data_IF_592092357931
#
_entry.id   IF_592092357931
#
_cell.length_a   1.000
_cell.length_b   1.000
_cell.length_c   1.000
_cell.angle_alpha   90.00
_cell.angle_beta   90.00
_cell.angle_gamma   90.00
#
_symmetry.space_group_name_H-M   'P 1'
#
loop_
_entity.id
_entity.type
_entity.pdbx_description
1 polymer ?
#
# COMPACT_ATOMS: atom_id res chain seq x y z
N UNK A 1 38.80 23.95 -36.27
CA UNK A 1 37.34 22.76 -37.05
C UNK A 1 37.58 22.04 -35.35
N UNK A 2 36.77 22.10 -34.30
CA UNK A 2 36.43 21.38 -33.37
C UNK A 2 35.57 20.85 -32.90
N UNK A 3 35.08 19.52 -33.14
CA UNK A 3 34.36 19.11 -32.83
C UNK A 3 34.58 18.46 -31.26
N UNK A 4 34.34 19.14 -30.48
CA UNK A 4 34.26 18.51 -28.81
C UNK A 4 32.44 17.91 -28.39
N UNK A 5 32.62 16.38 -28.35
CA UNK A 5 31.32 15.79 -27.78
C UNK A 5 31.74 16.00 -26.41
N UNK A 6 29.99 16.80 -26.10
CA UNK A 6 30.00 16.57 -24.61
C UNK A 6 28.69 17.21 -24.39
N UNK A 7 27.70 17.28 -25.31
CA UNK A 7 26.51 16.94 -24.12
C UNK A 7 26.24 16.23 -23.22
N UNK A 8 26.45 15.98 -22.03
CA UNK A 8 26.01 15.17 -21.07
C UNK A 8 24.20 15.35 -21.10
N UNK A 9 23.61 14.02 -21.86
CA UNK A 9 22.67 13.89 -21.41
C UNK A 9 22.62 14.21 -19.91
N UNK A 10 21.84 14.99 -19.13
CA UNK A 10 21.33 15.47 -18.15
C UNK A 10 20.21 14.79 -17.91
N UNK A 11 20.02 13.43 -18.08
CA UNK A 11 18.85 12.60 -17.64
C UNK A 11 18.09 13.59 -16.71
N UNK A 12 16.87 14.41 -16.93
CA UNK A 12 16.04 14.83 -15.98
C UNK A 12 15.82 14.06 -15.29
N UNK A 13 16.61 13.96 -13.89
CA UNK A 13 16.53 13.63 -12.64
C UNK A 13 14.71 14.20 -12.36
N UNK A 14 13.88 13.04 -12.45
CA UNK A 14 12.44 13.68 -11.89
C UNK A 14 12.36 13.98 -10.88
N UNK A 15 12.44 15.34 -10.42
CA UNK A 15 12.17 15.46 -9.16
C UNK A 15 11.08 15.14 -8.60
N UNK A 16 11.32 14.29 -7.41
CA UNK A 16 10.09 14.06 -6.57
C UNK A 16 9.26 14.65 -5.91
N UNK A 17 7.86 14.41 -6.79
CA UNK A 17 6.81 15.33 -6.18
C UNK A 17 6.76 15.48 -5.06
N UNK A 18 6.37 16.76 -4.56
CA UNK A 18 5.96 16.62 -2.88
C UNK A 18 4.75 15.58 -2.23
N UNK A 19 3.77 15.11 -3.67
CA UNK A 19 2.53 14.23 -3.46
C UNK A 19 3.76 13.22 -3.07
N UNK A 20 4.50 12.43 -4.17
CA UNK A 20 5.24 11.28 -3.90
C UNK A 20 6.18 11.04 -2.78
N UNK A 21 6.69 12.35 -2.44
CA UNK A 21 7.23 12.27 -0.59
C UNK A 21 6.65 12.07 0.05
N UNK A 22 5.26 12.77 -0.08
CA UNK A 22 4.32 12.42 0.78
C UNK A 22 3.53 10.91 1.01
N UNK A 23 3.62 10.76 -0.30
CA UNK A 23 3.23 8.93 0.16
C UNK A 23 3.94 7.98 0.39
N UNK A 24 5.04 8.12 -0.02
CA UNK A 24 6.39 7.18 0.51
C UNK A 24 6.18 7.47 2.29
N UNK A 25 5.97 8.58 2.53
CA UNK A 25 6.20 8.65 4.02
C UNK A 25 5.24 7.64 4.74
N UNK A 26 4.05 8.40 4.35
CA UNK A 26 3.01 7.57 4.34
C UNK A 26 2.84 5.92 4.81
N UNK A 27 3.33 5.39 3.31
CA UNK A 27 4.02 4.00 2.82
C UNK A 27 5.08 3.05 4.51
N UNK A 28 6.08 4.18 4.21
CA UNK A 28 6.89 3.40 5.35
C UNK A 28 6.17 3.82 6.82
N UNK A 29 5.21 4.43 7.19
CA UNK A 29 4.69 4.44 8.33
C UNK A 29 3.96 3.18 8.37
N UNK A 30 2.69 3.52 7.18
CA UNK A 30 1.98 1.83 7.68
C UNK A 30 2.67 0.18 7.04
N UNK A 31 3.64 0.37 6.84
CA UNK A 31 4.93 -0.63 6.33
C UNK A 31 5.92 -1.34 7.84
N UNK A 32 6.08 0.35 8.75
CA UNK A 32 6.41 0.14 10.11
C UNK A 32 5.53 -0.78 10.65
N UNK A 33 4.29 -0.33 11.31
CA UNK A 33 3.22 -1.01 11.91
C UNK A 33 3.06 -2.13 11.08
N UNK A 34 3.38 -2.23 10.40
CA UNK A 34 2.74 -3.53 9.93
C UNK A 34 4.35 -4.84 10.07
N UNK A 35 5.23 -4.38 9.88
CA UNK A 35 6.37 -4.84 10.72
C UNK A 35 6.45 -5.71 11.68
N UNK A 36 6.12 -4.46 13.01
CA UNK A 36 6.02 -4.86 13.87
C UNK A 36 5.07 -5.52 14.44
N UNK A 37 3.69 -5.57 13.88
CA UNK A 37 2.67 -6.47 14.19
C UNK A 37 3.16 -8.18 13.95
N UNK A 38 4.22 -8.06 12.34
CA UNK A 38 4.41 -9.25 11.89
C UNK A 38 6.01 -10.29 13.12
N UNK A 39 6.77 -9.13 13.49
CA UNK A 39 7.57 -9.34 14.61
C UNK A 39 7.24 -9.61 15.77
N UNK A 40 5.94 -8.97 16.51
CA UNK A 40 5.47 -9.12 17.21
C UNK A 40 4.80 -11.02 17.58
N UNK A 41 3.82 -11.25 16.37
CA UNK A 41 3.77 -12.19 16.18
C UNK A 41 4.50 -13.74 16.24
N UNK A 42 5.94 -13.59 15.63
CA UNK A 42 7.34 -13.94 15.63
C UNK A 42 7.52 -14.50 16.96
N UNK A 43 7.68 -13.63 17.56
CA UNK A 43 8.19 -13.78 19.19
C UNK A 43 7.20 -14.46 19.91
N UNK A 44 5.88 -14.40 19.55
CA UNK A 44 4.55 -14.74 20.40
C UNK A 44 4.69 -16.07 20.16
N UNK A 45 5.11 -16.68 18.84
CA UNK A 45 5.53 -18.13 18.70
C UNK A 45 6.45 -19.23 19.35
N UNK A 46 7.22 -18.07 19.83
CA UNK A 46 9.00 -18.54 20.65
C UNK A 46 8.87 -18.41 21.78
N UNK A 47 8.47 -16.82 22.56
CA UNK A 47 8.25 -16.42 24.00
C UNK A 47 7.02 -15.93 24.43
N UNK A 48 5.82 -16.29 24.85
CA UNK A 48 5.12 -15.40 25.00
C UNK A 48 5.76 -14.10 26.37
N UNK A 49 6.44 -14.34 26.82
CA UNK A 49 7.01 -13.34 27.96
C UNK A 49 7.31 -12.45 27.28
N UNK A 50 8.40 -12.44 26.40
CA UNK A 50 9.01 -11.23 25.86
C UNK A 50 7.86 -10.61 24.60
N UNK A 51 6.76 -11.03 23.95
CA UNK A 51 5.89 -11.37 23.39
C UNK A 51 4.46 -10.33 24.27
N UNK A 52 4.41 -10.55 25.05
CA UNK A 52 3.64 -9.55 26.16
C UNK A 52 4.80 -8.21 26.61
N UNK A 53 5.87 -8.01 27.06
CA UNK A 53 6.77 -7.32 27.34
C UNK A 53 6.43 -6.45 25.54
N UNK A 54 6.70 -7.05 24.83
CA UNK A 54 6.50 -6.16 23.32
C UNK A 54 5.58 -5.50 23.17
N UNK A 55 4.55 -6.18 23.34
CA UNK A 55 2.83 -6.08 23.00
C UNK A 55 2.79 -4.36 23.96
N UNK A 56 3.26 -4.23 25.71
CA UNK A 56 3.39 -3.35 26.01
C UNK A 56 3.50 -2.17 25.69
N UNK A 57 5.35 -2.49 25.46
CA UNK A 57 6.04 -1.31 24.80
C UNK A 57 5.40 -0.73 23.54
N UNK A 58 4.68 -2.02 22.50
CA UNK A 58 3.99 -1.19 21.69
C UNK A 58 2.83 -0.16 22.04
N UNK A 59 2.21 -0.49 23.27
CA UNK A 59 1.10 0.25 23.34
C UNK A 59 1.30 1.84 23.77
N UNK A 60 2.57 1.44 24.41
CA UNK A 60 3.21 2.94 25.24
C UNK A 60 4.03 4.01 23.90
N UNK A 61 4.08 3.15 22.88
CA UNK A 61 5.17 3.94 21.37
C UNK A 61 4.74 3.00 20.55
N UNK A 62 3.92 3.72 20.07
CA UNK A 62 2.84 3.28 18.59
C UNK A 62 4.13 3.04 17.67
N UNK A 63 3.96 1.86 16.67
CA UNK A 63 4.44 1.77 15.84
C UNK A 63 4.05 2.71 14.56
N UNK A 64 3.14 3.32 14.73
CA UNK A 64 2.37 4.26 13.48
C UNK A 64 2.71 5.47 13.31
N UNK A 65 3.92 5.89 14.49
CA UNK A 65 5.04 6.79 14.59
C UNK A 65 6.04 6.70 12.90
N UNK A 66 6.20 5.32 12.83
CA UNK A 66 7.22 5.10 12.20
C UNK A 66 8.63 4.96 11.86
N UNK A 67 9.09 6.00 11.94
CA UNK A 67 10.56 6.24 12.26
C UNK A 67 10.86 6.71 13.63
N UNK A 68 10.52 7.27 14.09
CA UNK A 68 10.32 8.13 15.16
C UNK A 68 10.46 6.70 16.28
N UNK A 69 9.19 5.94 16.15
CA UNK A 69 9.45 4.36 16.66
C UNK A 69 10.54 3.57 16.87
N UNK A 70 11.02 3.64 15.56
CA UNK A 70 11.98 2.39 15.41
C UNK A 70 13.34 3.02 16.23
N UNK A 71 13.56 4.68 15.89
CA UNK A 71 14.94 5.38 16.47
C UNK A 71 14.92 5.36 17.89
N UNK A 72 13.65 5.56 18.23
CA UNK A 72 13.25 5.06 19.67
C UNK A 72 13.89 3.76 20.56
N UNK A 73 13.29 2.96 19.54
CA UNK A 73 13.34 1.19 20.23
C UNK A 73 14.89 0.79 19.54
N UNK A 74 15.79 1.76 18.88
CA UNK A 74 17.55 1.56 18.63
C UNK A 74 17.98 2.24 20.02
N UNK A 75 17.51 3.33 20.41
CA UNK A 75 18.21 4.02 21.63
C UNK A 75 17.88 3.64 23.05
N UNK A 76 16.49 2.44 23.38
CA UNK A 76 16.09 2.02 24.28
C UNK A 76 17.41 0.64 25.03
N UNK A 77 17.35 1.31 26.65
CA UNK A 77 18.47 0.11 27.05
C UNK A 77 17.94 -0.81 26.81
N UNK A 78 18.83 -2.05 26.97
CA UNK A 78 18.74 -3.65 27.33
C UNK A 78 18.04 -3.81 28.60
N UNK A 79 16.73 -4.96 28.17
CA UNK A 79 15.69 -4.83 29.63
C UNK A 79 15.96 -6.35 30.07
N UNK A 80 16.42 -6.85 31.77
CA UNK A 80 16.86 -8.07 32.41
C UNK A 80 14.88 -8.07 32.72
N UNK A 81 14.19 -8.50 32.81
CA UNK A 81 13.09 -8.96 33.02
C UNK A 81 13.44 -10.65 33.95
N UNK A 82 12.69 -10.91 35.09
CA UNK A 82 12.23 -12.00 35.52
C UNK A 82 11.15 -12.28 35.39
N UNK A 83 10.58 -13.38 34.66
CA UNK A 83 9.73 -14.28 35.00
C UNK A 83 9.15 -14.47 36.42
N UNK A 84 7.46 -14.46 37.13
CA UNK A 84 7.44 -14.52 38.22
C UNK A 84 7.07 -15.75 38.73
N UNK A 85 6.99 -16.42 37.37
CA UNK A 85 5.76 -17.99 37.33
C UNK A 85 6.97 -18.81 37.43
N UNK A 86 7.99 -18.80 36.20
CA UNK A 86 8.97 -19.80 36.09
C UNK A 86 10.02 -19.85 36.81
N UNK A 87 10.40 -18.47 36.87
CA UNK A 87 11.98 -17.78 37.56
C UNK A 87 12.94 -17.83 36.54
N UNK A 88 12.72 -17.81 35.41
CA UNK A 88 13.18 -17.96 34.24
C UNK A 88 14.03 -16.41 33.86
N UNK A 89 14.97 -15.80 33.87
CA UNK A 89 15.50 -14.90 33.25
C UNK A 89 15.70 -14.18 31.82
N UNK A 90 14.99 -13.09 31.18
CA UNK A 90 15.06 -13.18 30.29
C UNK A 90 15.25 -11.86 29.95
N UNK A 91 16.26 -11.88 28.82
CA UNK A 91 17.55 -11.00 28.41
C UNK A 91 16.43 -10.19 26.85
N UNK A 92 15.82 -9.25 26.85
CA UNK A 92 15.18 -8.07 25.97
C UNK A 92 16.73 -7.37 25.40
N UNK A 93 16.64 -7.17 24.52
CA UNK A 93 17.30 -6.34 23.34
C UNK A 93 16.24 -5.00 22.67
N UNK A 94 16.22 -4.52 22.83
CA UNK A 94 15.16 -3.31 22.25
C UNK A 94 15.83 -3.42 20.38
N UNK A 95 17.08 -3.35 20.61
CA UNK A 95 17.88 -2.81 19.34
C UNK A 95 17.81 -3.89 18.43
N UNK A 96 17.72 -5.11 18.89
CA UNK A 96 17.80 -6.77 17.76
C UNK A 96 16.04 -6.06 17.11
N UNK A 97 15.02 -5.94 18.14
CA UNK A 97 13.64 -6.12 17.75
C UNK A 97 13.72 -5.41 16.64
N UNK A 98 14.38 -4.03 17.04
CA UNK A 98 13.91 -2.70 15.89
C UNK A 98 14.95 -2.96 14.60
N UNK A 99 16.19 -3.87 14.86
CA UNK A 99 16.71 -4.66 13.37
C UNK A 99 15.82 -5.55 12.66
N UNK A 100 15.01 -6.30 13.41
CA UNK A 100 14.08 -7.53 12.77
C UNK A 100 12.65 -6.66 12.32
N UNK A 101 12.42 -5.81 12.78
CA UNK A 101 11.24 -4.72 12.33
C UNK A 101 12.01 -4.07 11.02
N UNK A 102 13.23 -3.66 10.87
CA UNK A 102 13.83 -3.15 9.60
C UNK A 102 13.63 -4.04 8.81
N UNK A 103 14.40 -5.13 8.73
CA UNK A 103 14.48 -6.24 7.59
C UNK A 103 13.05 -6.93 7.40
N UNK A 104 11.97 -7.37 8.19
CA UNK A 104 10.44 -7.59 7.95
C UNK A 104 10.02 -5.72 7.32
N UNK A 105 10.43 -4.98 7.28
CA UNK A 105 9.72 -3.72 6.69
C UNK A 105 10.70 -3.42 5.04
N UNK A 106 11.29 -3.97 4.89
CA UNK A 106 11.94 -4.22 3.73
C UNK A 106 11.39 -5.46 3.09
N UNK A 107 11.23 -6.48 3.29
CA UNK A 107 10.76 -7.46 2.81
C UNK A 107 9.09 -6.67 2.42
N UNK A 108 8.54 -6.71 3.17
CA UNK A 108 7.12 -6.11 3.12
C UNK A 108 7.23 -4.91 1.71
N UNK A 109 7.86 -3.90 1.91
CA UNK A 109 8.45 -3.07 1.14
C UNK A 109 8.37 -3.39 -0.45
N UNK A 110 9.01 -4.81 -0.78
CA UNK A 110 9.15 -5.25 -1.82
C UNK A 110 8.27 -6.15 -2.27
N UNK A 111 7.41 -6.61 -1.53
CA UNK A 111 6.25 -7.11 -1.82
C UNK A 111 5.04 -6.37 -2.53
N UNK A 112 5.54 -5.12 -1.89
CA UNK A 112 4.22 -3.85 -2.27
C UNK A 112 4.34 -3.18 -3.81
N UNK A 113 6.02 -3.17 -3.69
CA UNK A 113 6.27 -2.45 -5.07
C UNK A 113 6.03 -3.03 -6.31
N UNK A 114 5.47 -4.90 -6.40
CA UNK A 114 4.80 -5.81 -7.02
C UNK A 114 3.71 -5.76 -7.28
N UNK A 115 3.04 -5.47 -6.00
CA UNK A 115 1.32 -5.38 -5.96
C UNK A 115 0.47 -4.26 -6.31
N UNK A 116 1.38 -3.02 -5.68
CA UNK A 116 0.24 -1.76 -5.70
C UNK A 116 -0.25 -1.36 -7.22
N UNK A 117 0.68 -1.95 -8.73
CA UNK A 117 -0.28 -1.40 -9.44
C UNK A 117 -1.23 -2.60 -10.25
N UNK A 118 -1.24 -3.74 -9.59
CA UNK A 118 -2.21 -4.48 -10.18
C UNK A 118 -3.63 -4.66 -9.09
N UNK A 119 -2.95 -4.29 -8.09
CA UNK A 119 -4.11 -3.88 -6.90
C UNK A 119 -4.62 -2.53 -7.70
N UNK A 120 -4.42 -1.49 -7.52
CA UNK A 120 -4.93 -0.37 -8.24
C UNK A 120 -6.12 -0.78 -9.30
N UNK A 121 -5.38 -1.52 -10.22
CA UNK A 121 -6.30 -1.78 -11.21
C UNK A 121 -7.43 -2.60 -11.10
N UNK A 122 -7.10 -3.26 -10.37
CA UNK A 122 -8.86 -4.35 -9.88
C UNK A 122 -9.51 -3.17 -9.18
N UNK A 123 -8.68 -2.10 -7.99
CA UNK A 123 -9.73 -2.02 -7.87
C UNK A 123 -10.69 -1.07 -8.22
N UNK A 124 -10.13 0.30 -9.24
CA UNK A 124 -10.75 0.38 -10.56
C UNK A 124 -12.06 -0.44 -11.18
N UNK A 125 -11.40 -1.61 -11.48
CA UNK A 125 -12.72 -2.36 -12.72
C UNK A 125 -13.54 -2.82 -10.95
N UNK A 126 -13.23 -3.19 -10.05
CA UNK A 126 -14.68 -3.49 -9.16
C UNK A 126 -15.56 -2.35 -8.69
N UNK A 127 -14.60 -0.64 -8.94
CA UNK A 127 -15.56 0.46 -8.51
C UNK A 127 -16.54 0.24 -9.86
N UNK A 128 -15.56 0.47 -11.26
CA UNK A 128 -16.58 0.36 -12.36
C UNK A 128 -17.78 -0.60 -12.39
N UNK A 129 -17.47 -1.80 -12.21
CA UNK A 129 -18.51 -2.84 -12.19
C UNK A 129 -19.43 -2.59 -10.84
N UNK A 130 -19.03 -1.95 -9.57
CA UNK A 130 -20.23 -1.44 -8.92
C UNK A 130 -21.22 -0.27 -9.66
N UNK A 131 -20.70 0.77 -9.63
CA UNK A 131 -20.86 1.58 -10.98
C UNK A 131 -22.03 1.00 -11.82
N UNK A 132 -21.44 0.37 -13.03
CA UNK A 132 -22.89 -0.15 -13.58
C UNK A 132 -23.63 -1.10 -12.49
N UNK A 133 -23.55 -1.76 -12.11
CA UNK A 133 -24.45 -2.87 -11.78
C UNK A 133 -25.65 -1.45 -10.79
N UNK A 134 -25.11 -0.89 -10.12
CA UNK A 134 -26.00 0.59 -9.68
C UNK A 134 -27.03 1.49 -10.86
N UNK A 135 -26.39 1.44 -12.09
CA UNK A 135 -26.86 2.33 -12.79
C UNK A 135 -27.45 1.94 -14.36
N UNK A 136 -27.13 0.28 -14.15
CA UNK A 136 -27.90 -0.90 -15.24
C UNK A 136 -29.29 -1.41 -14.95
N UNK A 137 -30.05 -0.79 -15.33
CA UNK A 137 -31.84 -1.13 -15.58
C UNK A 137 -31.52 -2.17 -15.34
N UNK A 138 -32.15 -3.17 -14.03
CA UNK A 138 -32.69 -4.58 -14.57
C UNK A 138 -33.98 -4.46 -15.09
N UNK A 139 -33.53 -4.75 -16.73
CA UNK A 139 -34.78 -4.86 -17.14
C UNK A 139 -36.26 -6.24 -16.93
N UNK A 140 -37.10 -5.49 -16.16
CA UNK A 140 -38.00 -6.42 -14.81
C UNK A 140 -39.17 -5.65 -13.93
N UNK A 141 -38.71 -4.41 -13.71
CA UNK A 141 -39.60 -3.55 -13.21
C UNK A 141 -40.19 -2.52 -13.70
N UNK A 142 -41.02 -2.18 -14.70
CA UNK A 142 -42.15 -1.72 -14.87
C UNK A 142 -42.54 -0.83 -13.68
N UNK A 143 -42.85 0.48 -13.33
CA UNK A 143 -44.07 1.17 -14.28
C UNK A 143 -43.81 2.08 -14.69
N UNK A 144 -43.17 2.96 -14.40
CA UNK A 144 -43.09 4.40 -14.80
C UNK A 144 -41.50 4.76 -15.90
N UNK A 145 -41.69 4.37 -16.84
CA UNK A 145 -40.89 4.54 -18.00
C UNK A 145 -40.47 5.98 -18.25
N UNK A 146 -40.03 6.89 -17.92
CA UNK A 146 -39.42 8.14 -18.73
C UNK A 146 -38.36 7.85 -20.14
N UNK A 147 -38.99 7.98 -21.47
CA UNK A 147 -38.20 7.68 -22.35
C UNK A 147 -36.99 8.36 -22.24
N UNK A 148 -35.89 7.62 -22.37
CA UNK A 148 -34.25 7.68 -22.75
C UNK A 148 -33.87 8.62 -23.99
N UNK A 149 -33.50 10.40 -24.17
CA UNK A 149 -33.16 10.45 -25.47
C UNK A 149 -31.58 10.07 -25.66
N UNK A 150 -31.67 8.76 -26.13
CA UNK A 150 -30.71 8.37 -27.25
C UNK A 150 -31.13 8.63 -28.57
N UNK A 151 -30.80 9.31 -29.57
CA UNK A 151 -31.16 9.70 -30.62
C UNK A 151 -29.71 8.91 -31.40
N UNK A 152 -30.01 7.55 -32.15
CA UNK A 152 -29.25 6.72 -32.90
C UNK A 152 -29.72 7.75 -34.21
N UNK A 153 -28.78 8.68 -34.18
CA UNK A 153 -28.02 9.25 -36.02
C UNK A 153 -27.25 8.68 -36.45
N UNK A 154 -27.72 7.49 -36.97
CA UNK A 154 -27.34 6.33 -38.38
C UNK A 154 -28.56 6.18 -39.14
N UNK A 155 -28.80 7.48 -39.81
CA UNK A 155 -29.52 7.51 -41.41
C UNK A 155 -28.83 7.12 -42.08
N UNK A 156 -27.92 5.83 -42.66
CA UNK A 156 -27.63 5.49 -44.04
C UNK A 156 -28.53 6.34 -44.96
N UNK A 157 -27.82 6.84 -46.13
CA UNK A 157 -28.24 7.30 -47.27
C UNK A 157 -28.30 6.38 -48.39
N UNK A 158 -29.43 5.61 -48.33
CA UNK A 158 -29.86 4.97 -49.98
C UNK A 158 -29.02 6.02 -51.20
N UNK A 159 -27.84 5.03 -51.58
CA UNK A 159 -27.32 5.84 -52.88
C UNK A 159 -28.32 5.11 -53.86
N UNK A 160 -29.27 5.69 -54.49
CA UNK A 160 -29.87 5.24 -55.70
C UNK A 160 -29.13 5.29 -56.68
N UNK A 161 -28.95 3.99 -57.86
CA UNK A 161 -28.20 3.26 -58.32
C UNK A 161 -29.32 4.02 -59.77
N UNK A 162 -27.62 4.63 -60.54
CA UNK A 162 -28.21 4.89 -61.71
C UNK A 162 -27.75 3.69 -62.47
N UNK A 163 -28.64 2.89 -63.61
CA UNK A 163 -28.47 2.68 -64.55
C UNK A 163 -29.83 2.76 -65.81
N UNK A 164 -29.35 3.39 -66.62
CA UNK A 164 -29.73 2.71 -68.09
C UNK A 164 -31.42 3.28 -68.64
N UNK A 165 -31.83 4.34 -69.14
CA UNK A 165 -31.81 4.05 -70.70
C UNK A 165 -31.49 4.76 -71.69
#
# INVERSE_FOLDING_TARGET
MSCSPNKADKDPQLEESDFDRETARLTVRMLTARAAGVVLQNVAQVDDFKAAWLQEHFKQNPPIEGNDFLTNLLEANPVYATDPYTGAAYHINPAAIASAVLVTREALAAKLSKSITPNVQGANISIMRSHLERHTYVSGSNDYVKPSFRQYRNRRQPQQERLTQ
#
